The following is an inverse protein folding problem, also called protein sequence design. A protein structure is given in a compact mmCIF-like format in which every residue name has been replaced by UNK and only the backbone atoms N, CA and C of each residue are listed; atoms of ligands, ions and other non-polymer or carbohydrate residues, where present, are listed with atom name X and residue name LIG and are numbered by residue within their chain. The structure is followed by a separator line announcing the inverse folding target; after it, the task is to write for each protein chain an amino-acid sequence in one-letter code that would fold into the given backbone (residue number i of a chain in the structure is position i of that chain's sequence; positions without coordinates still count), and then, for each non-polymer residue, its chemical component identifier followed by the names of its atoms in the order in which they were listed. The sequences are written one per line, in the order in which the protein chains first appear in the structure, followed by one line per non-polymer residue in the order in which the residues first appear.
data_IF_430917028619
#
_entry.id   IF_430917028619
#
_cell.length_a   1.000
_cell.length_b   1.000
_cell.length_c   1.000
_cell.angle_alpha   90.00
_cell.angle_beta   90.00
_cell.angle_gamma   90.00
#
_symmetry.space_group_name_H-M   'P 1'
#
loop_
_entity.id
_entity.type
_entity.pdbx_description
1 polymer ?
#
# COMPACT_ATOMS: atom_id res chain seq x y z
N UNK A 1 7.27 -5.39 -24.08
CA UNK A 1 8.74 -5.12 -23.38
C UNK A 1 9.31 -6.01 -22.78
N UNK A 2 11.21 -5.15 -22.74
CA UNK A 2 11.81 -6.09 -22.28
C UNK A 2 12.49 -5.14 -21.27
N UNK A 3 12.71 -5.80 -19.77
CA UNK A 3 12.94 -5.56 -18.94
C UNK A 3 14.40 -6.20 -17.94
N UNK A 4 15.00 -4.80 -17.64
CA UNK A 4 16.46 -5.10 -16.68
C UNK A 4 15.86 -5.34 -15.24
N UNK A 5 16.91 -6.16 -14.51
CA UNK A 5 16.50 -6.00 -12.69
C UNK A 5 17.62 -7.02 -12.46
N UNK A 6 18.00 -6.41 -11.56
CA UNK A 6 18.71 -7.39 -10.26
C UNK A 6 18.25 -8.19 -9.68
N UNK A 7 18.27 -9.42 -10.11
CA UNK A 7 17.79 -10.35 -9.30
C UNK A 7 18.28 -11.05 -8.03
N UNK A 8 19.32 -10.64 -7.94
CA UNK A 8 20.35 -10.45 -6.87
C UNK A 8 19.41 -10.10 -5.62
N UNK A 9 18.68 -8.87 -5.87
CA UNK A 9 17.77 -8.00 -4.98
C UNK A 9 16.73 -8.77 -4.32
N UNK A 10 16.02 -9.98 -4.62
CA UNK A 10 15.21 -10.15 -4.30
C UNK A 10 14.85 -10.89 -3.39
N UNK A 11 14.29 -11.16 -2.58
CA UNK A 11 14.73 -11.75 -1.18
C UNK A 11 12.73 -12.21 -0.82
N UNK A 12 12.62 -13.73 -0.86
CA UNK A 12 11.67 -14.70 -0.60
C UNK A 12 10.98 -14.30 0.33
N UNK A 13 11.60 -13.95 1.78
CA UNK A 13 11.23 -13.79 2.85
C UNK A 13 10.23 -12.82 2.83
N UNK A 14 10.48 -11.80 2.37
CA UNK A 14 9.59 -10.02 2.32
C UNK A 14 8.92 -9.40 0.68
N UNK A 15 8.68 -10.97 0.45
CA UNK A 15 7.78 -11.06 -1.13
C UNK A 15 6.70 -9.82 -1.08
N UNK A 16 6.26 -9.49 0.01
CA UNK A 16 5.37 -8.67 0.33
C UNK A 16 5.48 -7.08 -0.39
N UNK A 17 7.15 -6.95 -0.19
CA UNK A 17 7.73 -6.15 -1.18
C UNK A 17 7.77 -6.10 -2.86
N UNK A 18 7.77 -7.45 -3.48
CA UNK A 18 8.43 -7.88 -4.75
C UNK A 18 7.42 -6.94 -5.78
N UNK A 19 8.08 -6.24 -6.26
CA UNK A 19 7.02 -5.20 -7.42
C UNK A 19 6.54 -6.40 -8.32
N UNK A 20 5.19 -5.53 -8.38
CA UNK A 20 4.22 -6.55 -8.88
C UNK A 20 4.01 -7.26 -10.61
N UNK A 21 5.13 -6.08 -10.98
CA UNK A 21 5.33 -6.40 -12.17
C UNK A 21 6.39 -7.99 -12.57
N UNK A 22 6.86 -8.27 -11.12
CA UNK A 22 7.82 -9.52 -11.10
C UNK A 22 7.16 -10.67 -10.51
N UNK A 23 5.86 -10.08 -9.75
CA UNK A 23 5.52 -11.89 -9.26
C UNK A 23 5.28 -12.98 -9.87
N UNK A 24 5.23 -12.39 -11.64
CA UNK A 24 5.05 -13.57 -12.94
C UNK A 24 5.93 -14.35 -12.93
N UNK A 25 7.40 -13.89 -12.57
CA UNK A 25 8.44 -14.32 -13.06
C UNK A 25 9.34 -15.13 -11.57
N UNK A 26 8.97 -14.36 -10.62
CA UNK A 26 9.55 -14.88 -9.46
C UNK A 26 8.93 -15.38 -8.33
N UNK A 27 9.26 -16.41 -7.25
CA UNK A 27 10.72 -17.04 -7.33
C UNK A 27 10.55 -18.12 -8.80
N UNK A 28 9.48 -18.89 -9.31
CA UNK A 28 9.29 -19.63 -10.78
C UNK A 28 8.64 -19.13 -11.06
N UNK A 29 8.65 -18.97 -12.61
CA UNK A 29 7.83 -18.39 -13.85
C UNK A 29 6.90 -18.85 -14.20
N UNK A 30 5.67 -18.23 -13.71
CA UNK A 30 3.94 -18.44 -13.51
C UNK A 30 3.32 -17.35 -14.60
N UNK A 31 3.81 -17.29 -16.01
CA UNK A 31 3.30 -16.19 -16.78
C UNK A 31 1.73 -16.55 -16.94
N UNK A 32 1.20 -17.85 -17.25
CA UNK A 32 -0.14 -18.15 -17.60
C UNK A 32 -1.18 -17.90 -16.43
N UNK A 33 -0.72 -18.38 -15.14
CA UNK A 33 -0.96 -18.20 -13.84
C UNK A 33 -1.92 -16.48 -14.06
N UNK A 34 -1.10 -15.40 -14.30
CA UNK A 34 -1.27 -14.07 -14.28
C UNK A 34 -2.05 -13.66 -15.63
N UNK A 35 -2.14 -14.80 -16.69
CA UNK A 35 -3.02 -14.24 -17.98
C UNK A 35 -1.94 -13.84 -18.82
N UNK A 36 -0.58 -13.97 -18.78
CA UNK A 36 0.73 -12.92 -19.61
C UNK A 36 0.90 -13.96 -20.70
N UNK A 37 0.80 -13.60 -21.73
CA UNK A 37 1.15 -14.10 -23.37
C UNK A 37 2.46 -13.90 -22.95
N UNK A 38 3.14 -15.12 -23.81
CA UNK A 38 4.98 -15.04 -23.88
C UNK A 38 4.85 -14.12 -24.75
N UNK A 39 5.84 -13.02 -24.57
CA UNK A 39 6.74 -12.28 -25.29
C UNK A 39 6.27 -10.70 -24.92
N UNK A 40 4.68 -10.73 -24.57
CA UNK A 40 4.23 -9.74 -23.94
C UNK A 40 5.07 -8.63 -23.09
N UNK A 41 6.02 -9.18 -22.21
CA UNK A 41 7.18 -9.16 -21.11
C UNK A 41 7.58 -9.87 -20.75
N UNK A 42 9.08 -9.71 -20.95
CA UNK A 42 10.52 -10.90 -20.59
C UNK A 42 11.68 -10.12 -20.03
N UNK A 43 11.79 -10.67 -19.19
CA UNK A 43 13.28 -10.32 -18.52
C UNK A 43 14.88 -10.75 -19.33
N UNK A 44 15.31 -9.67 -19.46
CA UNK A 44 16.80 -9.80 -20.05
C UNK A 44 18.01 -9.40 -18.95
N UNK A 45 19.07 -9.87 -19.63
CA UNK A 45 20.07 -10.30 -18.85
C UNK A 45 21.08 -9.04 -18.85
N UNK A 46 20.73 -7.94 -19.90
CA UNK A 46 21.75 -6.99 -20.50
C UNK A 46 21.12 -5.83 -20.19
N UNK A 47 21.72 -4.60 -19.72
CA UNK A 47 20.58 -3.21 -19.51
C UNK A 47 20.17 -2.45 -21.21
N UNK A 48 20.93 -3.07 -21.79
CA UNK A 48 21.45 -2.80 -23.30
C UNK A 48 20.43 -2.81 -23.65
N UNK A 49 20.25 -4.41 -23.94
CA UNK A 49 18.92 -4.94 -24.66
C UNK A 49 17.72 -4.88 -24.31
N UNK A 50 17.21 -4.25 -22.97
CA UNK A 50 16.00 -3.84 -22.37
C UNK A 50 15.32 -2.52 -22.51
N UNK A 51 14.31 -2.36 -22.65
CA UNK A 51 13.24 -1.07 -22.75
C UNK A 51 12.49 -0.51 -21.69
N UNK A 52 13.28 -0.83 -20.26
CA UNK A 52 13.13 -0.44 -19.29
C UNK A 52 13.91 -1.17 -18.09
N UNK A 53 14.46 -0.64 -17.23
CA UNK A 53 15.11 -1.22 -15.96
C UNK A 53 13.83 -1.00 -14.85
N UNK A 54 13.82 -2.31 -14.20
CA UNK A 54 12.91 -1.99 -13.04
C UNK A 54 13.65 -2.45 -11.54
N UNK A 55 13.43 -2.12 -10.13
CA UNK A 55 14.03 -2.01 -9.03
C UNK A 55 13.27 -3.45 -8.47
N UNK A 56 13.58 -4.40 -8.37
CA UNK A 56 13.48 -5.48 -7.85
C UNK A 56 12.02 -5.59 -7.01
N UNK A 57 12.68 -4.65 -5.55
CA UNK A 57 11.81 -4.62 -4.16
C UNK A 57 11.48 -3.50 -4.08
N UNK A 58 10.16 -2.85 -3.59
CA UNK A 58 9.80 -1.67 -3.27
C UNK A 58 10.40 -0.78 -2.49
N UNK A 59 10.78 0.72 -2.94
CA UNK A 59 11.58 1.39 -2.02
C UNK A 59 11.54 1.05 -1.02
N UNK A 60 10.47 0.87 0.14
CA UNK A 60 10.50 1.23 1.27
C UNK A 60 10.92 0.02 2.13
N UNK A 61 11.35 -1.39 0.96
CA UNK A 61 12.08 -2.39 1.23
C UNK A 61 13.54 -1.72 1.87
N UNK A 62 14.47 -1.77 0.33
CA UNK A 62 15.26 -0.95 0.82
C UNK A 62 15.93 0.02 1.97
N UNK A 63 14.56 1.16 2.32
CA UNK A 63 14.28 1.75 3.14
C UNK A 63 14.49 0.77 4.91
N UNK A 64 14.01 -0.09 5.02
CA UNK A 64 13.48 -0.60 5.99
C UNK A 64 14.78 -1.74 5.89
N UNK A 65 15.68 -2.20 5.52
CA UNK A 65 16.40 -2.75 5.56
C UNK A 65 17.65 -2.50 5.19
N UNK A 66 17.97 -0.93 5.45
CA UNK A 66 18.90 -0.21 5.45
C UNK A 66 19.79 -1.12 3.71
N UNK A 67 19.50 -0.89 3.40
CA UNK A 67 20.07 -1.65 1.61
C UNK A 67 19.74 -0.03 0.32
N UNK A 68 19.81 0.80 0.84
CA UNK A 68 19.67 2.17 -0.15
C UNK A 68 20.43 1.84 -0.77
N UNK A 69 21.97 1.60 -0.63
CA UNK A 69 23.02 1.69 -1.34
C UNK A 69 22.71 0.91 -2.69
N UNK A 70 22.60 -0.38 -2.48
CA UNK A 70 22.00 -1.55 -3.77
C UNK A 70 21.06 -1.18 -4.78
N UNK A 71 19.82 -0.21 -4.52
CA UNK A 71 18.75 0.09 -4.73
C UNK A 71 19.72 1.57 -5.96
N UNK A 72 20.36 2.45 -5.22
CA UNK A 72 21.31 3.40 -5.70
C UNK A 72 22.50 3.30 -7.07
N UNK A 73 22.59 1.70 -6.50
CA UNK A 73 23.39 1.58 -7.76
C UNK A 73 22.98 1.12 -8.87
N UNK A 74 21.93 0.17 -8.87
CA UNK A 74 20.62 0.08 -9.73
C UNK A 74 20.61 1.17 -11.01
N UNK A 75 19.81 2.04 -9.82
CA UNK A 75 19.60 3.62 -10.45
C UNK A 75 20.48 3.71 -10.78
N UNK A 76 21.61 4.07 -10.88
CA UNK A 76 22.96 4.81 -11.29
C UNK A 76 23.59 4.00 -12.57
N UNK A 77 23.09 2.63 -12.37
CA UNK A 77 23.28 1.74 -13.75
C UNK A 77 22.69 1.68 -15.27
N UNK A 78 21.09 2.50 -14.23
CA UNK A 78 19.72 2.65 -15.34
C UNK A 78 20.77 3.59 -16.34
N UNK A 79 20.91 4.69 -15.48
CA UNK A 79 21.34 6.41 -16.15
C UNK A 79 22.45 6.16 -17.26
N UNK A 80 23.55 5.41 -16.95
CA UNK A 80 24.58 4.75 -17.38
C UNK A 80 23.96 4.53 -18.93
N UNK A 81 23.15 3.70 -19.37
CA UNK A 81 22.99 2.98 -19.77
C UNK A 81 21.45 3.94 -20.64
N UNK A 82 21.20 5.41 -20.44
CA UNK A 82 20.17 5.74 -20.63
C UNK A 82 19.09 4.99 -20.76
N UNK A 83 18.79 4.65 -20.13
CA UNK A 83 16.97 4.04 -19.51
C UNK A 83 16.87 4.52 -18.51
N UNK A 84 15.18 4.33 -18.48
CA UNK A 84 14.30 4.52 -17.55
C UNK A 84 14.28 3.37 -16.50
N UNK A 85 13.96 3.78 -15.09
CA UNK A 85 13.75 2.65 -14.26
C UNK A 85 12.61 2.95 -13.61
N UNK A 86 11.79 1.88 -13.10
CA UNK A 86 10.74 1.69 -12.57
C UNK A 86 10.93 1.09 -10.75
N UNK A 87 10.17 2.22 -9.98
CA UNK A 87 10.57 2.09 -8.77
C UNK A 87 8.91 2.17 -8.18
N UNK A 88 8.55 1.28 -7.36
CA UNK A 88 7.36 1.05 -6.95
C UNK A 88 8.00 1.44 -5.08
N UNK A 89 6.48 2.12 -4.65
CA UNK A 89 6.56 2.04 -2.99
C UNK A 89 4.99 1.05 -2.59
N UNK A 90 5.13 0.41 -2.16
CA UNK A 90 4.26 -0.65 -1.27
C UNK A 90 3.55 -0.29 -0.12
N UNK A 91 2.27 0.09 -0.28
CA UNK A 91 1.29 0.15 0.84
C UNK A 91 0.66 1.76 0.89
N UNK A 92 0.37 2.19 1.55
CA UNK A 92 -0.60 3.84 1.96
C UNK A 92 0.84 4.38 2.55
N UNK A 93 2.23 4.73 2.12
CA UNK A 93 2.96 5.52 2.26
C UNK A 93 3.43 6.46 1.13
N UNK A 94 3.27 7.60 1.49
CA UNK A 94 4.18 8.70 0.79
C UNK A 94 5.26 8.97 1.17
N UNK A 95 6.74 8.22 0.04
CA UNK A 95 8.00 8.52 0.43
C UNK A 95 9.04 8.92 -0.93
N UNK A 96 9.49 9.70 -0.44
CA UNK A 96 10.36 10.70 -1.67
C UNK A 96 11.40 9.79 -1.95
N UNK A 97 11.42 9.53 -3.36
CA UNK A 97 12.66 8.79 -3.88
C UNK A 97 13.51 9.57 -4.58
N UNK A 98 14.64 9.35 -4.98
CA UNK A 98 15.59 9.87 -5.47
C UNK A 98 15.37 11.02 -6.45
N UNK A 99 15.97 12.21 -5.98
CA UNK A 99 15.62 13.47 -7.53
C UNK A 99 16.74 12.80 -8.89
N UNK A 100 16.21 12.04 -9.24
CA UNK A 100 16.91 11.42 -10.99
C UNK A 100 16.00 11.42 -12.39
N UNK A 101 15.75 12.14 -13.07
CA UNK A 101 15.63 12.39 -14.48
C UNK A 101 14.48 11.38 -14.92
N UNK A 102 15.41 10.22 -14.89
CA UNK A 102 15.27 8.89 -15.45
C UNK A 102 13.73 7.65 -14.99
N UNK A 103 14.11 8.15 -13.23
CA UNK A 103 13.57 7.80 -12.58
C UNK A 103 11.83 7.37 -12.34
N UNK A 104 11.21 6.54 -12.83
CA UNK A 104 9.67 7.05 -12.69
C UNK A 104 8.99 6.04 -11.37
N UNK A 105 8.44 7.18 -10.76
CA UNK A 105 8.16 6.45 -9.15
C UNK A 105 6.31 5.85 -9.70
N UNK A 106 6.20 4.73 -8.94
CA UNK A 106 5.31 4.11 -9.12
C UNK A 106 4.33 3.81 -7.31
N UNK A 107 3.21 4.53 -7.02
CA UNK A 107 2.67 4.51 -5.63
C UNK A 107 1.21 4.02 -5.91
N UNK A 108 1.02 3.07 -4.37
CA UNK A 108 -0.82 2.58 -4.32
C UNK A 108 -0.97 3.82 -4.06
N UNK A 109 -0.31 5.02 -2.89
CA UNK A 109 -0.96 6.30 -2.76
C UNK A 109 -0.28 7.34 -2.86
N UNK A 110 -1.09 8.15 -3.96
CA UNK A 110 0.21 9.47 -3.77
C UNK A 110 -1.13 10.17 -3.56
N UNK A 111 -0.67 11.40 -2.70
CA UNK A 111 -0.49 13.05 -3.00
C UNK A 111 -0.86 13.71 -3.98
N UNK A 112 -2.09 14.45 -4.69
CA UNK A 112 -1.57 14.56 -6.20
C UNK A 112 -0.63 16.22 -5.67
N UNK A 113 -1.38 16.55 -4.55
CA UNK A 113 -0.55 18.14 -4.10
C UNK A 113 1.17 17.78 -4.32
N UNK A 114 1.93 16.31 -3.84
CA UNK A 114 3.03 16.12 -4.18
C UNK A 114 3.39 15.41 -5.45
N UNK A 115 2.61 14.72 -5.98
CA UNK A 115 2.53 13.95 -7.49
C UNK A 115 3.44 15.44 -8.63
N UNK A 116 4.30 14.35 -9.07
CA UNK A 116 5.17 14.95 -10.41
C UNK A 116 4.42 14.22 -11.67
N UNK A 117 4.76 14.61 -13.45
CA UNK A 117 4.42 13.93 -14.28
C UNK A 117 5.14 12.84 -14.35
N UNK A 118 6.10 12.45 -13.38
CA UNK A 118 6.77 10.98 -13.07
C UNK A 118 6.42 10.00 -12.33
N UNK A 119 5.62 10.70 -11.50
CA UNK A 119 4.65 9.96 -10.22
C UNK A 119 3.36 9.46 -11.05
N UNK A 120 2.97 7.87 -10.99
CA UNK A 120 2.15 6.91 -11.36
C UNK A 120 1.31 6.26 -10.38
N UNK A 121 0.12 6.38 -10.20
CA UNK A 121 -0.83 5.57 -9.22
C UNK A 121 -0.64 4.00 -9.62
N UNK A 122 -0.67 2.81 -8.37
CA UNK A 122 -1.02 1.54 -8.95
C UNK A 122 -2.23 1.23 -8.92
N UNK A 123 -2.66 0.95 -9.50
CA UNK A 123 -4.06 0.14 -9.40
C UNK A 123 -3.84 -0.76 -8.20
N UNK A 124 -4.39 -0.77 -7.10
CA UNK A 124 -5.05 -1.91 -5.95
C UNK A 124 -6.54 -2.76 -6.60
N UNK A 125 -5.63 -4.15 -7.07
CA UNK A 125 -6.63 -4.75 -7.74
C UNK A 125 -7.60 -5.59 -6.18
N UNK A 126 -8.52 -5.49 -6.12
CA UNK A 126 -9.29 -6.39 -4.95
C UNK A 126 -10.17 -6.90 -5.86
N UNK A 127 -10.50 -8.44 -5.25
CA UNK A 127 -10.98 -9.50 -5.70
C UNK A 127 -12.78 -8.93 -4.80
N UNK A 128 -13.52 -9.19 -5.99
CA UNK A 128 -15.03 -8.80 -5.49
C UNK A 128 -15.37 -9.57 -3.90
N UNK A 129 -16.08 -9.46 -3.31
CA UNK A 129 -16.31 -9.65 -2.47
C UNK A 129 -17.81 -10.62 -1.76
N UNK A 130 -18.35 -10.41 -3.23
CA UNK A 130 -19.71 -11.20 -3.29
C UNK A 130 -18.93 -12.35 -3.88
N UNK A 131 -18.24 -13.04 -4.24
CA UNK A 131 -17.63 -14.10 -4.95
C UNK A 131 -17.18 -15.28 -3.32
N UNK A 132 -16.42 -14.75 -2.34
CA UNK A 132 -15.88 -15.10 -1.39
C UNK A 132 -16.83 -14.74 -0.36
N UNK A 133 -18.60 -14.11 0.14
CA UNK A 133 -19.59 -14.13 1.35
C UNK A 133 -20.71 -14.81 0.77
N UNK A 134 -20.59 -15.38 -0.33
CA UNK A 134 -21.26 -16.62 -1.17
C UNK A 134 -22.96 -15.73 -0.80
N UNK A 135 -23.15 -14.32 -0.80
CA UNK A 135 -24.84 -13.73 -0.92
C UNK A 135 -25.44 -14.15 -1.36
N UNK A 136 -24.96 -15.16 -2.93
CA UNK A 136 -26.03 -15.71 -4.18
C UNK A 136 -26.98 -14.72 -4.67
N UNK A 137 -26.88 -13.15 -3.90
CA UNK A 137 -27.91 -12.38 -4.79
C UNK A 137 -27.32 -11.01 -4.14
N UNK A 138 -26.98 -9.94 -4.70
CA UNK A 138 -27.41 -8.33 -4.31
C UNK A 138 -28.98 -8.32 -3.62
N UNK A 139 -28.61 -7.74 -2.12
CA UNK A 139 -29.97 -7.50 -1.58
C UNK A 139 -29.94 -6.25 -1.20
N UNK A 140 -30.91 -5.34 -1.87
CA UNK A 140 -31.24 -3.92 -1.86
C UNK A 140 -31.80 -3.60 -0.52
N UNK A 141 -31.14 -3.08 0.34
CA UNK A 141 -32.28 -2.46 1.83
C UNK A 141 -33.61 -1.42 0.91
N UNK A 142 -34.29 -2.01 2.07
CA UNK A 142 -36.01 -1.01 1.67
C UNK A 142 -35.54 0.23 2.10
N UNK A 143 -35.82 0.99 1.88
CA UNK A 143 -35.94 2.71 2.21
C UNK A 143 -36.57 3.20 3.87
N UNK A 144 -36.02 3.28 4.66
CA UNK A 144 -36.45 3.83 5.88
C UNK A 144 -36.85 5.40 6.20
N UNK A 145 -37.61 5.93 7.43
CA UNK A 145 -38.03 7.31 6.97
C UNK A 145 -36.38 7.81 8.02
N UNK A 146 -36.18 6.93 8.90
CA UNK A 146 -35.13 6.91 9.54
C UNK A 146 -33.33 6.34 8.69
N UNK A 147 -32.66 7.52 8.79
CA UNK A 147 -31.94 6.71 7.91
C UNK A 147 -31.00 5.95 9.43
N UNK A 148 -30.40 4.59 8.64
CA UNK A 148 -29.33 3.75 9.49
C UNK A 148 -28.11 3.66 8.68
N UNK A 149 -26.96 3.77 9.99
CA UNK A 149 -25.38 4.14 9.70
C UNK A 149 -25.37 2.88 10.13
N UNK A 150 -24.17 1.88 9.49
CA UNK A 150 -23.10 0.83 9.82
C UNK A 150 -21.97 1.43 9.83
N UNK A 151 -21.39 0.94 10.81
CA UNK A 151 -19.87 0.96 10.69
C UNK A 151 -19.51 -0.42 11.43
N UNK A 152 -18.13 -0.73 10.54
CA UNK A 152 -16.95 -2.41 11.04
C UNK A 152 -15.89 -1.77 10.88
N UNK A 153 -14.86 -1.05 11.86
CA UNK A 153 -13.97 -1.19 11.60
C UNK A 153 -12.75 -0.29 12.72
N UNK A 154 -11.65 -0.28 12.70
CA UNK A 154 -10.40 0.47 13.88
C UNK A 154 -10.90 1.74 14.25
N UNK A 155 -11.14 2.30 15.40
CA UNK A 155 -10.88 3.42 16.42
C UNK A 155 -10.51 3.65 17.53
N UNK A 156 -10.15 4.21 17.57
CA UNK A 156 -9.11 4.73 19.02
C UNK A 156 -10.28 4.40 20.22
N UNK A 157 -9.84 3.54 21.03
CA UNK A 157 -10.39 2.63 22.70
C UNK A 157 -10.25 4.18 23.47
N UNK A 158 -8.99 4.52 23.49
CA UNK A 158 -9.44 5.50 24.38
C UNK A 158 -8.70 7.14 23.68
N UNK A 159 -8.66 8.14 24.80
CA UNK A 159 -7.88 9.15 24.62
C UNK A 159 -6.30 9.31 24.88
N UNK A 160 -6.01 8.83 25.82
CA UNK A 160 -4.72 8.00 26.03
C UNK A 160 -3.76 7.91 25.12
N UNK A 161 -4.64 6.52 24.35
CA UNK A 161 -4.13 6.15 22.70
C UNK A 161 -3.95 7.05 22.33
N UNK A 162 -4.74 7.76 21.46
CA UNK A 162 -5.19 8.98 20.54
C UNK A 162 -3.58 9.66 20.84
N UNK A 163 -3.76 10.42 22.14
CA UNK A 163 -2.40 10.92 22.42
C UNK A 163 -0.96 10.27 22.63
N UNK A 164 -0.67 9.19 22.89
CA UNK A 164 0.44 8.65 21.90
C UNK A 164 0.41 8.45 20.81
N UNK A 165 -0.28 8.06 19.75
CA UNK A 165 -0.34 8.50 18.34
C UNK A 165 0.19 9.58 17.77
N UNK A 166 -0.68 10.28 18.20
CA UNK A 166 -0.24 12.52 17.87
C UNK A 166 1.10 12.64 18.43
N UNK A 167 1.41 11.88 19.48
CA UNK A 167 3.05 12.18 19.91
C UNK A 167 4.27 11.63 18.77
N UNK A 168 3.88 10.01 18.06
CA UNK A 168 4.82 9.61 17.03
C UNK A 168 4.69 10.02 16.10
N UNK A 169 3.31 10.54 15.39
CA UNK A 169 3.19 11.23 14.41
C UNK A 169 3.77 12.58 14.43
N UNK A 170 3.59 13.36 15.38
CA UNK A 170 4.72 14.64 15.62
C UNK A 170 6.10 14.54 15.37
N UNK A 171 6.41 13.54 16.52
CA UNK A 171 7.67 13.35 15.82
C UNK A 171 8.40 12.72 14.78
N UNK A 172 7.80 11.85 14.09
CA UNK A 172 7.67 11.30 12.75
C UNK A 172 8.04 12.39 11.86
N UNK A 173 7.24 13.79 12.05
CA UNK A 173 6.81 14.99 11.06
C UNK A 173 8.74 15.55 11.94
N UNK A 174 8.87 15.93 13.17
CA UNK A 174 10.10 16.39 13.85
C UNK A 174 11.53 15.63 12.85
N UNK A 175 11.08 14.22 13.00
CA UNK A 175 12.40 13.41 12.16
C UNK A 175 12.49 13.86 10.80
N UNK A 176 11.13 13.89 9.85
CA UNK A 176 11.28 14.67 8.37
C UNK A 176 11.77 15.84 8.36
N UNK A 177 11.26 16.66 8.86
CA UNK A 177 12.29 18.29 8.68
C UNK A 177 13.86 18.37 8.88
N UNK A 178 14.06 17.14 10.19
CA UNK A 178 15.58 17.26 10.47
C UNK A 178 16.25 16.30 9.42
N UNK A 179 15.67 16.24 8.60
CA UNK A 179 16.13 14.76 6.97
C UNK A 179 16.48 13.65 7.78
N UNK A 180 16.15 13.15 8.74
CA UNK A 180 16.52 12.42 9.82
C UNK A 180 15.53 10.99 9.42
N UNK A 181 14.56 11.07 8.05
CA UNK A 181 13.52 10.09 7.69
C UNK A 181 12.82 10.51 6.39
N UNK A 182 12.90 9.72 5.54
CA UNK A 182 12.38 9.68 4.36
C UNK A 182 10.55 10.00 3.81
N UNK A 183 10.28 9.47 4.85
CA UNK A 183 9.00 9.49 5.09
C UNK A 183 8.21 10.94 5.17
N UNK A 184 7.15 11.53 4.22
CA UNK A 184 6.68 12.26 4.11
C UNK A 184 5.84 12.48 5.72
N UNK A 185 5.80 13.82 6.26
CA UNK A 185 5.16 14.35 7.42
C UNK A 185 3.59 14.22 7.32
N UNK A 186 3.03 13.62 7.93
CA UNK A 186 1.20 13.74 7.90
C UNK A 186 0.51 14.38 9.40
N UNK A 187 -0.74 14.43 8.99
CA UNK A 187 -1.20 15.39 9.81
C UNK A 187 -1.20 14.19 11.45
N UNK A 188 -1.24 15.12 12.21
CA UNK A 188 -0.56 14.76 13.92
C UNK A 188 -2.14 14.36 14.19
N UNK A 189 -3.04 14.92 13.90
CA UNK A 189 -3.80 14.18 14.22
C UNK A 189 -4.45 12.56 13.82
N UNK A 190 -4.92 11.19 14.31
CA UNK A 190 -4.59 10.07 13.96
C UNK A 190 -6.23 9.95 13.28
N UNK A 191 -6.11 9.40 11.81
CA UNK A 191 -7.49 9.31 11.63
C UNK A 191 -8.11 8.44 12.07
N UNK A 192 -8.00 7.11 13.33
CA UNK A 192 -8.78 6.31 14.13
C UNK A 192 -9.20 7.17 15.12
N UNK A 193 -8.28 8.62 15.60
CA UNK A 193 -9.50 9.69 16.69
C UNK A 193 -10.44 10.17 16.00
N UNK A 194 -10.11 10.81 14.96
CA UNK A 194 -11.10 11.57 13.95
C UNK A 194 -12.18 10.51 13.63
N UNK A 195 -11.82 9.35 13.61
CA UNK A 195 -13.47 8.28 13.33
C UNK A 195 -13.84 7.92 14.70
N UNK A 196 -13.55 7.74 15.64
CA UNK A 196 -13.68 7.71 17.18
C UNK A 196 -14.73 8.76 17.35
N UNK A 197 -14.49 10.56 17.24
CA UNK A 197 -15.04 11.26 17.11
C UNK A 197 -16.19 11.16 16.67
N UNK A 198 -16.54 11.25 15.39
CA UNK A 198 -17.64 10.89 14.67
C UNK A 198 -18.72 9.66 14.98
N UNK A 199 -17.89 8.84 15.53
CA UNK A 199 -19.04 8.11 15.51
C UNK A 199 -19.51 7.91 16.84
N UNK A 200 -18.45 8.77 17.98
CA UNK A 200 -19.51 9.28 19.02
C UNK A 200 -20.37 10.26 18.83
N UNK A 201 -20.73 10.96 18.02
CA UNK A 201 -21.19 12.21 17.55
C UNK A 201 -22.49 11.49 17.02
N UNK A 202 -22.55 10.34 15.92
CA UNK A 202 -23.30 9.86 15.72
C UNK A 202 -24.37 9.11 16.53
N UNK A 203 -23.52 8.05 17.54
CA UNK A 203 -24.64 7.46 18.67
C UNK A 203 -25.00 8.57 19.54
N UNK A 204 -24.91 9.64 19.40
CA UNK A 204 -25.10 10.07 20.86
C UNK A 204 -26.75 11.20 19.88
N UNK A 205 -27.25 10.95 18.42
CA UNK A 205 -28.00 11.49 17.79
C UNK A 205 -28.89 11.06 18.16
N UNK A 206 -30.50 11.34 18.31
CA UNK A 206 -31.64 10.19 17.90
C UNK A 206 -31.84 10.78 16.18
N UNK A 207 -31.04 11.39 15.17
CA UNK A 207 -31.62 11.58 13.90
C UNK A 207 -31.06 10.42 12.76
N UNK A 208 -30.62 9.25 13.51
CA UNK A 208 -29.82 8.09 12.82
C UNK A 208 -30.07 6.74 13.53
N UNK A 209 -30.31 5.91 13.34
CA UNK A 209 -30.23 4.24 13.97
C UNK A 209 -28.47 3.95 13.18
N UNK A 210 -27.92 4.02 14.94
CA UNK A 210 -26.26 3.38 14.54
C UNK A 210 -26.07 1.72 15.17
N UNK A 211 -25.37 1.74 14.01
CA UNK A 211 -25.01 -0.09 14.18
C UNK A 211 -23.25 -0.24 14.53
N UNK A 212 -22.64 0.24 15.28
CA UNK A 212 -20.93 0.02 15.15
C UNK A 212 -20.78 -0.77 15.83
N UNK A 213 -19.49 -1.98 14.95
CA UNK A 213 -18.67 -2.32 15.27
C UNK A 213 -17.34 -2.11 15.52
N UNK A 214 -17.14 -1.15 16.24
CA UNK A 214 -15.80 -0.71 16.75
C UNK A 214 -15.13 -1.60 17.45
N UNK A 215 -13.16 -1.74 16.90
CA UNK A 215 -12.56 -2.39 17.37
C UNK A 215 -11.20 -1.48 17.04
N UNK A 216 -9.97 -2.00 18.46
CA UNK A 216 -8.95 -1.66 19.08
C UNK A 216 -8.46 -1.72 17.80
N UNK A 217 -8.18 -2.84 17.60
CA UNK A 217 -6.94 -3.11 16.07
C UNK A 217 -7.48 -3.55 14.96
N UNK A 218 -6.30 -3.17 13.85
CA UNK A 218 -6.48 -3.28 12.52
C UNK A 218 -7.25 -4.81 12.54
N UNK A 219 -7.58 -5.39 11.16
CA UNK A 219 -8.05 -6.53 11.25
C UNK A 219 -8.83 -7.49 12.45
N UNK A 220 -9.17 -6.53 13.55
CA UNK A 220 -9.89 -7.22 14.53
C UNK A 220 -8.42 -7.68 15.18
N UNK A 221 -7.54 -7.59 15.37
CA UNK A 221 -6.27 -8.19 15.88
C UNK A 221 -6.16 -9.56 14.93
N UNK A 222 -6.60 -9.84 14.28
CA UNK A 222 -6.82 -11.17 14.00
C UNK A 222 -5.50 -11.51 12.61
N UNK A 223 -4.77 -12.87 12.87
CA UNK A 223 -3.53 -12.99 11.93
C UNK A 223 -4.77 -13.57 10.24
N UNK A 224 -4.23 -13.40 9.34
CA UNK A 224 -4.69 -13.86 8.22
C UNK A 224 -4.75 -15.36 7.65
N UNK A 225 -3.42 -16.22 8.77
CA UNK A 225 -3.52 -17.47 9.16
C UNK A 225 -4.93 -18.59 9.30
N UNK A 226 -5.91 -17.94 10.14
CA UNK A 226 -6.68 -18.64 10.93
C UNK A 226 -8.43 -18.12 10.28
N UNK A 227 -8.66 -19.06 10.77
CA UNK A 227 -10.48 -19.38 10.63
C UNK A 227 -10.84 -18.01 11.08
N UNK A 228 -10.48 -17.59 11.98
CA UNK A 228 -11.24 -16.41 12.71
C UNK A 228 -11.03 -15.16 12.21
N UNK A 229 -9.98 -14.83 11.14
CA UNK A 229 -9.96 -14.06 9.68
C UNK A 229 -10.93 -13.86 9.16
N UNK A 230 -11.76 -15.09 8.74
CA UNK A 230 -12.82 -15.31 7.75
C UNK A 230 -13.99 -14.61 8.37
N UNK A 231 -14.08 -15.02 9.81
CA UNK A 231 -15.18 -15.02 10.77
C UNK A 231 -15.25 -13.02 10.74
N UNK A 232 -13.98 -12.32 10.99
CA UNK A 232 -13.73 -10.93 11.00
C UNK A 232 -14.13 -10.16 9.55
N UNK A 233 -13.74 -10.89 8.23
CA UNK A 233 -14.42 -10.77 7.02
C UNK A 233 -16.21 -10.36 6.72
N UNK A 234 -16.74 -11.59 6.99
CA UNK A 234 -17.89 -11.82 6.92
C UNK A 234 -18.80 -11.05 8.58
N UNK A 235 -18.43 -10.44 9.05
CA UNK A 235 -19.03 -8.98 9.88
C UNK A 235 -18.61 -8.14 9.16
N UNK A 236 -17.94 -7.61 7.94
CA UNK A 236 -17.66 -6.50 7.04
C UNK A 236 -18.83 -7.09 5.54
#
# INVERSE_FOLDING_TARGET
MKIFTEISHYDSSKRGFLNDILRPFLPTERLEEFGIDNGMIKLVNHIEDSDICLLPMAWNYYLNTSQINKAKELIKKAQTGSKKILISVMGDYFISLPNFDHIIGMYCSTYLSKSTDKTFPLPVIIQDPFSFLELGAIKLREFNEEPSVGFCGQSDPSIIISSIKMAKLAWQNIRFNLHLSQYYPGPIIPPTYLRKKLLDIMDKTDKVHTEFIRRDRYQGGESKKGNSFQRVKKEF
#
